data_IF_319543147627
#
_entry.id   IF_319543147627
#
_cell.length_a   1.000
_cell.length_b   1.000
_cell.length_c   1.000
_cell.angle_alpha   90.00
_cell.angle_beta   90.00
_cell.angle_gamma   90.00
#
_symmetry.space_group_name_H-M   'P 1'
#
loop_
_entity.id
_entity.type
_entity.pdbx_description
1 polymer ?
#
# COMPACT_ATOMS: atom_id res chain seq x y z
N UNK A 1 11.45 -29.10 -14.86
CA UNK A 1 11.77 -28.32 -14.12
C UNK A 1 12.05 -26.81 -15.26
N UNK A 2 11.46 -25.64 -15.39
CA UNK A 2 11.77 -25.32 -16.84
C UNK A 2 12.51 -23.64 -15.46
N UNK A 3 13.39 -23.88 -15.79
CA UNK A 3 14.99 -22.42 -15.18
C UNK A 3 14.37 -21.15 -16.45
N UNK A 4 13.69 -20.80 -15.96
CA UNK A 4 14.01 -19.57 -17.09
C UNK A 4 14.87 -18.42 -16.85
N UNK A 5 16.16 -18.44 -17.62
CA UNK A 5 17.26 -16.93 -17.39
C UNK A 5 16.70 -15.81 -17.20
N UNK A 6 17.79 -15.18 -16.22
CA UNK A 6 17.98 -14.50 -15.62
C UNK A 6 17.52 -13.06 -17.05
N UNK A 7 18.21 -13.33 -18.32
CA UNK A 7 18.44 -12.45 -19.48
C UNK A 7 16.90 -12.55 -19.65
N UNK A 8 16.38 -13.49 -19.36
CA UNK A 8 14.62 -13.88 -20.54
C UNK A 8 13.94 -12.86 -19.40
N UNK A 9 14.19 -12.94 -18.56
CA UNK A 9 12.89 -12.74 -17.49
C UNK A 9 13.62 -11.13 -17.39
N UNK A 10 14.74 -10.71 -17.85
CA UNK A 10 15.06 -9.09 -18.08
C UNK A 10 14.01 -8.77 -19.32
N UNK A 11 13.60 -9.16 -20.38
CA UNK A 11 13.07 -8.92 -21.56
C UNK A 11 11.45 -8.56 -21.52
N UNK A 12 11.00 -9.69 -20.75
CA UNK A 12 9.71 -9.35 -20.01
C UNK A 12 9.32 -8.50 -19.15
N UNK A 13 9.89 -7.83 -18.15
CA UNK A 13 9.93 -6.39 -17.81
C UNK A 13 10.28 -5.29 -18.18
N UNK A 14 11.19 -5.12 -20.19
CA UNK A 14 11.07 -4.22 -20.66
C UNK A 14 10.63 -4.00 -21.70
N UNK A 15 9.10 -4.82 -21.70
CA UNK A 15 7.89 -4.81 -22.24
C UNK A 15 6.99 -4.41 -21.90
N UNK A 16 6.87 -4.12 -20.26
CA UNK A 16 6.31 -3.30 -19.46
C UNK A 16 6.36 -2.19 -19.16
N UNK A 17 7.52 -1.40 -19.46
CA UNK A 17 7.73 -0.02 -19.73
C UNK A 17 7.14 0.78 -20.50
N UNK A 18 5.75 0.68 -21.19
CA UNK A 18 5.02 1.37 -22.06
C UNK A 18 4.00 1.46 -21.86
N UNK A 19 3.40 1.32 -20.33
CA UNK A 19 2.19 1.77 -19.67
C UNK A 19 2.15 2.23 -18.45
N UNK A 20 2.45 3.73 -18.83
CA UNK A 20 2.23 5.36 -17.90
C UNK A 20 3.10 5.34 -16.92
N UNK A 21 4.00 6.12 -17.01
CA UNK A 21 4.42 7.32 -16.32
C UNK A 21 3.82 7.03 -14.84
N UNK A 22 2.17 7.16 -14.51
CA UNK A 22 1.73 7.23 -13.58
C UNK A 22 1.37 5.53 -12.49
N UNK A 23 1.28 4.90 -13.41
CA UNK A 23 0.95 3.35 -13.00
C UNK A 23 1.88 2.93 -12.29
N UNK A 24 2.88 3.31 -12.16
CA UNK A 24 4.20 1.92 -11.63
C UNK A 24 4.31 2.65 -10.04
N UNK A 25 4.70 3.89 -10.40
CA UNK A 25 4.49 4.35 -8.59
C UNK A 25 3.35 4.05 -7.67
N UNK A 26 1.73 4.14 -8.22
CA UNK A 26 0.60 3.50 -7.55
C UNK A 26 1.31 1.83 -7.12
N UNK A 27 1.41 1.20 -8.20
CA UNK A 27 1.77 -0.20 -8.14
C UNK A 27 3.06 -0.53 -7.09
N UNK A 28 4.39 0.33 -6.89
CA UNK A 28 5.22 0.75 -6.00
C UNK A 28 5.29 0.77 -4.26
N UNK A 29 3.75 1.78 -4.26
CA UNK A 29 3.41 2.25 -3.02
C UNK A 29 2.05 0.81 -2.60
N UNK A 30 1.39 0.56 -4.07
CA UNK A 30 1.27 -0.62 -3.24
C UNK A 30 1.49 -1.91 -2.86
N UNK A 31 2.86 -2.17 -3.54
CA UNK A 31 3.48 -3.73 -3.07
C UNK A 31 4.68 -3.40 -1.78
N UNK A 32 4.76 -1.85 -1.39
CA UNK A 32 5.24 -1.44 -0.69
C UNK A 32 4.53 -1.92 0.82
N UNK A 33 3.00 -0.62 0.91
CA UNK A 33 2.32 -0.79 1.74
C UNK A 33 1.78 -2.61 2.01
N UNK A 34 1.92 -3.90 0.79
CA UNK A 34 1.60 -5.09 1.52
C UNK A 34 2.69 -5.51 2.44
N UNK A 35 4.06 -5.06 1.72
CA UNK A 35 5.74 -5.82 2.33
C UNK A 35 5.24 -5.71 3.51
N UNK A 36 5.53 -4.12 3.61
CA UNK A 36 5.64 -3.58 5.20
C UNK A 36 4.25 -3.94 5.96
N UNK A 37 2.90 -4.14 5.31
CA UNK A 37 1.78 -5.04 6.69
C UNK A 37 1.89 -6.43 6.68
N UNK A 38 2.57 -7.37 5.70
CA UNK A 38 2.46 -8.97 6.33
C UNK A 38 4.16 -8.80 6.77
N UNK A 39 5.23 -8.26 6.47
CA UNK A 39 6.61 -9.05 6.68
C UNK A 39 7.41 -8.06 7.43
N UNK A 40 6.83 -6.47 8.05
CA UNK A 40 7.30 -5.20 8.74
C UNK A 40 8.77 -4.83 7.76
N UNK A 41 8.69 -3.98 7.12
CA UNK A 41 9.64 -2.81 6.56
C UNK A 41 10.61 -1.90 7.07
N UNK A 42 11.80 -2.14 6.76
CA UNK A 42 13.06 -1.16 7.42
C UNK A 42 12.37 -0.33 6.82
N UNK A 43 13.10 1.36 7.60
CA UNK A 43 13.10 2.67 6.72
C UNK A 43 13.81 2.61 5.54
N UNK A 44 15.08 1.80 5.44
CA UNK A 44 16.06 2.40 4.14
C UNK A 44 15.28 1.12 3.08
N UNK A 45 14.28 0.24 2.97
CA UNK A 45 13.44 -0.16 2.30
C UNK A 45 12.40 0.39 1.81
N UNK A 46 11.37 1.38 2.84
CA UNK A 46 10.52 2.17 2.57
C UNK A 46 11.16 2.83 1.58
N UNK A 47 12.58 3.46 1.95
CA UNK A 47 13.37 5.14 1.43
C UNK A 47 13.58 3.81 -0.23
N UNK A 48 13.97 3.42 -0.63
CA UNK A 48 14.35 2.68 -2.10
C UNK A 48 12.74 2.90 -3.14
N UNK A 49 11.72 2.86 -1.98
CA UNK A 49 10.77 3.44 -3.10
C UNK A 49 9.98 4.31 -3.24
N UNK A 50 10.48 5.47 -2.47
CA UNK A 50 9.77 6.93 -2.26
C UNK A 50 11.30 7.83 -2.71
N UNK A 51 11.42 8.15 -3.94
CA UNK A 51 12.59 9.17 -4.47
C UNK A 51 13.30 10.65 -3.72
N UNK A 52 11.85 11.01 -2.87
CA UNK A 52 11.84 12.33 -1.87
C UNK A 52 12.19 11.98 -0.53
N UNK A 53 12.92 12.28 0.40
CA UNK A 53 13.11 11.90 1.39
C UNK A 53 11.85 12.12 2.33
N UNK A 54 11.05 13.40 1.78
CA UNK A 54 9.90 14.02 2.44
C UNK A 54 8.96 12.94 2.75
N UNK A 55 8.51 12.65 1.65
CA UNK A 55 7.42 11.34 1.15
C UNK A 55 7.71 10.53 2.20
N UNK A 56 9.27 9.63 1.93
CA UNK A 56 9.48 8.64 2.74
C UNK A 56 9.61 8.98 4.47
N UNK A 57 9.38 9.98 4.87
CA UNK A 57 8.88 10.29 6.24
C UNK A 57 7.75 10.50 6.77
N UNK A 58 6.82 11.17 6.05
CA UNK A 58 5.34 10.59 5.74
C UNK A 58 4.81 9.51 5.83
N UNK A 59 5.26 8.42 4.80
CA UNK A 59 5.05 7.41 4.77
C UNK A 59 5.51 6.59 6.13
N UNK A 60 6.78 6.64 6.70
CA UNK A 60 7.29 6.38 7.69
C UNK A 60 6.70 6.48 8.84
N UNK A 61 6.21 7.82 9.05
CA UNK A 61 5.20 8.27 10.50
C UNK A 61 4.23 7.76 10.37
N UNK A 62 3.34 7.73 9.47
CA UNK A 62 2.39 7.01 9.12
C UNK A 62 2.46 5.46 9.58
N UNK A 63 3.13 4.56 8.80
CA UNK A 63 3.59 3.53 9.25
C UNK A 63 3.92 2.65 10.51
N UNK A 64 4.01 4.00 11.48
CA UNK A 64 4.25 3.77 12.67
C UNK A 64 3.55 4.54 13.96
N UNK A 65 2.46 5.02 13.65
CA UNK A 65 1.43 5.35 14.01
C UNK A 65 0.13 4.95 15.00
N UNK A 66 0.40 3.42 14.44
CA UNK A 66 -0.36 1.97 15.22
C UNK A 66 -1.26 1.94 14.24
N UNK A 67 -2.25 0.81 14.70
CA UNK A 67 -3.52 0.52 14.07
C UNK A 67 -4.31 0.82 14.40
N UNK A 68 -5.20 1.84 13.45
CA UNK A 68 -5.91 2.96 13.50
C UNK A 68 -7.36 1.81 13.77
N UNK A 69 -7.55 0.71 13.73
CA UNK A 69 -8.53 0.23 13.48
C UNK A 69 -8.76 -0.85 15.04
N UNK A 70 -7.92 -0.08 15.54
CA UNK A 70 -7.93 -0.48 17.15
C UNK A 70 -9.46 -0.39 18.08
N UNK A 71 -9.37 1.25 17.49
CA UNK A 71 -10.81 1.79 18.50
C UNK A 71 -12.40 1.27 17.44
N UNK A 72 -12.09 0.29 16.44
CA UNK A 72 -13.25 0.23 15.93
C UNK A 72 -14.30 1.49 15.43
N UNK A 73 -13.68 2.20 14.54
CA UNK A 73 -13.95 3.19 14.04
C UNK A 73 -15.38 3.06 13.11
N UNK A 74 -15.48 2.06 12.06
CA UNK A 74 -16.52 1.77 11.11
C UNK A 74 -17.71 1.26 11.72
N UNK A 75 -18.77 1.80 11.93
CA UNK A 75 -19.98 1.43 11.98
C UNK A 75 -20.70 0.89 10.93
N UNK A 76 -22.31 0.52 11.56
CA UNK A 76 -23.23 -0.56 10.73
C UNK A 76 -22.43 -1.90 9.96
N UNK A 77 -21.17 -2.48 11.06
CA UNK A 77 -21.04 -3.63 10.48
C UNK A 77 -19.55 -2.98 9.35
N UNK A 78 -19.65 -1.98 8.75
CA UNK A 78 -18.08 -1.63 8.46
C UNK A 78 -17.20 -2.33 8.48
N UNK A 79 -16.20 -3.06 7.41
CA UNK A 79 -15.26 -3.21 7.57
C UNK A 79 -14.00 -2.56 7.97
N UNK A 80 -12.87 -2.18 8.86
CA UNK A 80 -12.02 -1.53 8.95
C UNK A 80 -10.73 -2.32 8.62
N UNK A 81 -10.13 -0.93 7.32
CA UNK A 81 -8.63 -1.39 6.90
C UNK A 81 -7.69 -0.62 7.50
N UNK A 82 -6.75 -0.74 8.45
CA UNK A 82 -5.51 0.28 9.12
C UNK A 82 -4.82 0.64 7.90
N UNK A 83 -4.19 1.63 7.86
CA UNK A 83 -3.59 2.47 6.87
C UNK A 83 -2.33 3.48 7.04
N UNK A 84 -1.64 3.92 6.09
CA UNK A 84 -0.36 4.73 6.80
C UNK A 84 -0.79 5.36 7.95
N UNK A 85 -1.59 6.56 7.45
CA UNK A 85 -1.51 8.04 8.33
C UNK A 85 -3.21 8.03 8.53
N UNK A 86 -3.82 7.07 8.40
CA UNK A 86 -5.23 6.98 8.38
C UNK A 86 -6.09 5.44 7.76
N UNK A 87 -7.29 5.23 8.96
CA UNK A 87 -7.93 4.45 7.97
C UNK A 87 -8.92 4.03 7.10
N UNK A 88 -9.96 3.08 6.13
CA UNK A 88 -10.59 3.20 5.26
C UNK A 88 -11.22 2.42 6.26
N UNK A 89 -12.89 3.06 6.30
CA UNK A 89 -14.06 1.41 6.15
C UNK A 89 -15.04 1.22 5.10
N UNK A 90 -14.88 -0.19 4.77
CA UNK A 90 -15.64 -0.26 3.71
C UNK A 90 -16.94 -0.73 4.36
N UNK A 91 -17.86 -0.10 3.71
CA UNK A 91 -19.38 -0.34 4.14
C UNK A 91 -19.78 -1.18 3.93
N UNK A 92 -20.64 -1.62 4.18
CA UNK A 92 -21.80 -3.02 3.19
C UNK A 92 -22.68 -1.84 2.74
N UNK A 93 -23.61 -2.72 1.64
CA UNK A 93 -24.32 -1.82 0.98
C UNK A 93 -26.06 -1.14 1.61
N UNK A 94 -26.08 0.04 0.90
CA UNK A 94 -27.23 0.92 1.84
C UNK A 94 -26.13 1.55 3.02
N UNK A 95 -25.17 1.53 3.38
CA UNK A 95 -24.17 2.85 3.83
C UNK A 95 -23.59 3.16 3.21
N UNK A 96 -22.73 4.77 3.83
CA UNK A 96 -21.76 5.43 3.65
C UNK A 96 -21.41 6.19 4.71
N UNK A 97 -20.91 7.33 4.22
CA UNK A 97 -19.56 8.21 4.99
C UNK A 97 -18.81 7.46 5.20
N UNK A 98 -17.85 8.05 6.12
CA UNK A 98 -16.38 8.11 6.47
C UNK A 98 -16.10 6.66 7.65
N UNK A 99 -17.07 7.08 7.99
CA UNK A 99 -17.12 5.73 9.18
C UNK A 99 -18.62 4.49 9.21
N UNK A 100 -19.47 4.79 7.80
CA UNK A 100 -20.23 4.18 7.27
C UNK A 100 -21.72 4.57 8.33
N UNK A 101 -21.55 5.55 8.83
CA UNK A 101 -22.41 6.11 9.48
C UNK A 101 -23.97 6.69 8.98
N UNK A 102 -24.37 6.82 7.61
CA UNK A 102 -24.81 7.31 7.12
C UNK A 102 -25.68 5.88 6.02
#
# INVERSE_FOLDING_TARGET
>A
SLFVSRQTAQSVLSRQKRFNKGGLEEVMRDNLERECREEKCSFEEAREVFENMEQTREFWLGYTDGDQCLSSPCQNGGTCKDGLSSYVCWCHIGFNGKNCEL
#
